data_IF_065011951566
#
_entry.id   IF_065011951566
#
_cell.length_a   1.000
_cell.length_b   1.000
_cell.length_c   1.000
_cell.angle_alpha   90.00
_cell.angle_beta   90.00
_cell.angle_gamma   90.00
#
_symmetry.space_group_name_H-M   'P 1'
#
loop_
_entity.id
_entity.type
_entity.pdbx_description
1 polymer ?
#
# COMPACT_ATOMS: atom_id res chain seq x y z
N UNK A 1 7.69 7.99 10.63
CA UNK A 1 7.23 7.91 9.41
C UNK A 1 6.36 7.82 8.26
N UNK A 2 6.22 8.24 7.00
CA UNK A 2 4.91 8.94 6.56
C UNK A 2 4.07 7.48 5.91
N UNK A 3 4.45 6.28 6.25
CA UNK A 3 3.45 4.86 5.67
C UNK A 3 2.38 5.10 5.57
N UNK A 4 1.80 5.19 6.85
CA UNK A 4 0.52 5.03 7.23
C UNK A 4 -0.59 6.42 6.90
N UNK A 5 0.08 7.82 6.49
CA UNK A 5 -0.03 9.01 5.71
C UNK A 5 -0.27 8.43 4.44
N UNK A 6 0.55 7.83 3.54
CA UNK A 6 0.18 7.35 2.11
C UNK A 6 -0.47 6.32 1.85
N UNK A 7 -0.54 5.61 3.18
CA UNK A 7 -1.96 4.21 2.98
C UNK A 7 -3.12 5.00 2.82
N UNK A 8 -3.13 6.08 4.18
CA UNK A 8 -4.96 6.78 4.05
C UNK A 8 -4.42 7.47 3.41
N UNK A 9 -4.06 8.12 2.38
CA UNK A 9 -4.37 9.05 1.28
C UNK A 9 -5.08 8.08 -0.03
N UNK A 10 -3.82 6.75 -0.19
CA UNK A 10 -4.26 5.82 -0.94
C UNK A 10 -5.64 5.52 -0.83
N UNK A 11 -6.27 4.89 0.22
CA UNK A 11 -7.54 4.53 0.54
C UNK A 11 -8.65 5.62 0.58
N UNK A 12 -8.01 7.04 0.81
CA UNK A 12 -9.31 7.91 0.48
C UNK A 12 -9.34 8.80 -0.87
N UNK A 13 -8.49 8.30 -1.66
CA UNK A 13 -8.44 8.88 -3.29
C UNK A 13 -8.96 7.70 -4.08
N UNK A 14 -8.81 6.43 -3.20
CA UNK A 14 -8.83 5.33 -4.27
C UNK A 14 -7.90 5.11 -5.32
N UNK A 15 -6.80 5.30 -4.79
CA UNK A 15 -5.46 4.78 -5.89
C UNK A 15 -4.93 3.71 -5.57
N UNK A 16 -4.03 3.33 -6.14
CA UNK A 16 -3.20 2.32 -6.10
C UNK A 16 -1.75 2.92 -5.06
N UNK A 17 -1.49 2.00 -4.27
CA UNK A 17 -0.16 2.10 -3.51
C UNK A 17 1.23 1.52 -4.59
N UNK A 18 2.14 2.41 -4.45
CA UNK A 18 3.30 1.96 -5.34
C UNK A 18 4.56 1.89 -3.90
N UNK A 19 5.33 0.77 -3.52
CA UNK A 19 6.12 0.77 -2.65
C UNK A 19 6.63 -0.42 -2.38
N UNK A 20 8.34 0.06 -2.20
CA UNK A 20 9.03 -0.79 -1.61
C UNK A 20 9.63 -0.90 -0.35
N UNK A 21 8.40 -0.74 0.09
CA UNK A 21 8.55 -1.32 1.61
C UNK A 21 7.20 -2.50 1.25
N UNK A 22 8.00 -3.86 2.43
CA UNK A 22 7.11 -4.46 2.33
C UNK A 22 6.19 -4.91 3.56
N UNK A 23 6.54 -4.14 4.37
CA UNK A 23 5.79 -4.20 5.76
C UNK A 23 4.57 -3.49 5.28
N UNK A 24 4.67 -2.12 4.88
CA UNK A 24 3.62 -1.13 4.22
C UNK A 24 2.86 -1.92 3.08
N UNK A 25 3.27 -2.45 1.87
CA UNK A 25 2.75 -3.32 0.96
C UNK A 25 1.45 -4.34 1.75
N UNK A 26 2.33 -5.06 2.69
CA UNK A 26 0.95 -6.06 3.64
C UNK A 26 0.16 -5.22 4.47
N UNK A 27 -0.09 -4.26 4.81
CA UNK A 27 -0.61 -3.73 5.52
C UNK A 27 -1.73 -2.86 4.64
N UNK A 28 -1.24 -2.38 3.35
CA UNK A 28 -1.69 -1.68 2.09
C UNK A 28 -3.01 -2.43 1.68
N UNK A 29 -2.19 -4.06 1.25
CA UNK A 29 -3.32 -5.20 0.86
C UNK A 29 -4.39 -5.47 1.82
N UNK A 30 -4.28 -5.69 3.26
CA UNK A 30 -5.36 -5.57 4.42
C UNK A 30 -5.84 -5.02 4.00
N UNK A 31 -5.88 -3.58 3.80
CA UNK A 31 -7.05 -3.03 4.08
C UNK A 31 -7.54 -2.54 2.52
N UNK A 32 -7.54 -3.23 1.90
CA UNK A 32 -7.73 -3.05 0.48
C UNK A 32 -7.54 -2.35 -0.78
N UNK A 33 -6.42 -1.43 -0.23
CA UNK A 33 -5.58 -0.76 -1.51
C UNK A 33 -4.71 -2.13 -2.44
N UNK A 34 -5.06 -1.30 -3.92
CA UNK A 34 -4.39 -1.90 -4.99
C UNK A 34 -2.85 -1.44 -4.73
N UNK A 35 -1.81 -2.41 -4.52
CA UNK A 35 -0.37 -2.42 -4.60
C UNK A 35 0.45 -2.50 -5.88
N UNK A 36 1.24 -1.91 -6.15
CA UNK A 36 2.05 -1.95 -7.22
C UNK A 36 3.62 -1.77 -6.67
N UNK A 37 4.21 -2.35 -7.81
CA UNK A 37 5.65 -2.60 -7.53
C UNK A 37 5.84 -4.03 -7.39
N UNK A 38 7.29 -4.25 -6.88
CA UNK A 38 7.69 -5.78 -6.46
C UNK A 38 7.00 -6.73 -5.20
N UNK A 39 6.16 -5.92 -4.71
CA UNK A 39 5.43 -6.95 -3.32
C UNK A 39 3.84 -6.73 -4.33
N UNK A 40 3.94 -6.13 -5.14
CA UNK A 40 2.18 -6.36 -5.75
C UNK A 40 1.66 -7.99 -5.55
N UNK A 41 2.26 -8.72 -5.51
CA UNK A 41 2.12 -10.49 -5.45
C UNK A 41 2.42 -10.82 -4.22
N UNK A 42 2.60 -10.31 -3.50
CA UNK A 42 3.12 -11.20 -2.11
C UNK A 42 1.83 -11.35 -1.11
N UNK A 43 1.83 -12.76 -1.01
CA UNK A 43 1.23 -12.99 -0.24
C UNK A 43 1.48 -12.88 1.58
#
# INVERSE_FOLDING_TARGET
>A
AYDAVYLALALARSLPLATLDRKLAAAARGEGAVVLGPFANDG
#
